data_IF_246643461381
#
_entry.id   IF_246643461381
#
_cell.length_a   1.000
_cell.length_b   1.000
_cell.length_c   1.000
_cell.angle_alpha   90.00
_cell.angle_beta   90.00
_cell.angle_gamma   90.00
#
_symmetry.space_group_name_H-M   'P 1'
#
loop_
_entity.id
_entity.type
_entity.pdbx_description
1 polymer ?
#
# COMPACT_ATOMS: atom_id res chain seq x y z
N UNK A 1 -5.47 -6.01 -5.29
CA UNK A 1 -3.93 -5.87 -5.39
C UNK A 1 -3.49 -7.06 -6.26
N UNK A 2 -3.67 -7.15 -7.46
CA UNK A 2 -3.36 -8.36 -7.86
C UNK A 2 -1.73 -8.10 -8.37
N UNK A 3 -1.36 -9.13 -8.04
CA UNK A 3 -1.75 -10.53 -8.15
C UNK A 3 -1.19 -10.67 -6.13
N UNK A 4 -0.72 -10.10 -5.67
CA UNK A 4 -0.64 -10.12 -4.28
C UNK A 4 -2.13 -10.64 -3.46
N UNK A 5 -2.80 -9.95 -3.74
CA UNK A 5 -4.31 -10.13 -3.41
C UNK A 5 -5.74 -10.42 -4.77
N UNK A 6 -6.13 -10.82 -4.84
CA UNK A 6 -7.29 -11.39 -5.63
C UNK A 6 -8.57 -11.51 -5.34
N UNK A 7 -9.90 -11.23 -6.00
CA UNK A 7 -11.22 -11.05 -5.60
C UNK A 7 -11.32 -12.92 -5.44
N UNK A 8 -11.65 -13.04 -4.32
CA UNK A 8 -12.24 -14.36 -3.40
C UNK A 8 -11.38 -14.58 -2.85
N UNK A 9 -9.98 -13.94 -2.33
CA UNK A 9 -8.64 -14.74 -1.09
C UNK A 9 -10.05 -14.08 0.04
N UNK A 10 -9.39 -15.10 0.71
CA UNK A 10 -9.73 -14.75 2.27
C UNK A 10 -8.55 -14.77 3.24
N UNK A 11 -8.71 -13.67 4.30
CA UNK A 11 -7.89 -13.17 4.53
C UNK A 11 -7.78 -13.15 6.54
N UNK A 12 -6.92 -13.16 6.61
CA UNK A 12 -7.28 -12.88 8.45
C UNK A 12 -6.26 -12.11 8.69
N UNK A 13 -7.07 -11.29 9.33
CA UNK A 13 -7.10 -9.75 9.64
C UNK A 13 -6.40 -9.69 11.15
N UNK A 14 -5.77 -8.99 11.71
CA UNK A 14 -4.98 -8.92 13.02
C UNK A 14 -5.17 -7.58 13.39
N UNK A 15 -6.29 -7.27 14.34
CA UNK A 15 -6.56 -5.85 15.23
C UNK A 15 -5.83 -5.52 15.84
N UNK A 16 -5.18 -6.39 16.38
CA UNK A 16 -4.15 -5.57 17.44
C UNK A 16 -2.29 -5.43 16.86
N UNK A 17 -2.13 -4.26 17.51
CA UNK A 17 -0.35 -4.07 16.98
C UNK A 17 -0.04 -2.78 16.16
N UNK A 18 1.13 -2.34 16.30
CA UNK A 18 1.35 -1.00 15.69
C UNK A 18 1.77 -0.99 13.66
N UNK A 19 0.93 -0.35 13.65
CA UNK A 19 1.03 -0.25 11.94
C UNK A 19 2.27 0.37 11.66
N UNK A 20 3.12 -0.62 10.92
CA UNK A 20 4.14 -0.47 10.00
C UNK A 20 4.22 -0.42 8.65
N UNK A 21 5.40 0.38 8.37
CA UNK A 21 5.42 0.57 6.71
C UNK A 21 5.45 -0.73 5.91
N UNK A 22 4.81 -0.87 4.84
CA UNK A 22 4.30 -2.37 4.44
C UNK A 22 3.50 -3.47 4.97
N UNK A 23 3.24 -3.16 5.70
CA UNK A 23 2.07 -4.18 6.03
C UNK A 23 0.69 -3.64 5.11
N UNK A 24 0.45 -4.85 5.15
CA UNK A 24 -0.98 -4.53 4.15
C UNK A 24 -2.05 -4.74 5.07
N UNK A 25 -2.87 -3.44 5.34
CA UNK A 25 -4.30 -3.13 5.98
C UNK A 25 -5.43 -3.04 4.84
N UNK A 26 -6.64 -3.87 5.85
CA UNK A 26 -7.75 -3.16 5.84
C UNK A 26 -7.83 -2.57 6.24
N UNK A 27 -8.96 -1.35 5.32
CA UNK A 27 -9.54 -0.07 6.14
C UNK A 27 -10.65 -0.02 5.06
N UNK A 28 -11.64 0.51 6.02
CA UNK A 28 -13.41 1.73 5.59
C UNK A 28 -12.71 2.61 4.41
N UNK A 29 -13.36 2.37 3.69
CA UNK A 29 -13.13 3.53 2.52
C UNK A 29 -14.23 4.73 2.38
N UNK A 30 -15.29 3.52 2.50
CA UNK A 30 -16.62 4.41 3.02
C UNK A 30 -17.48 3.05 3.79
N UNK A 31 -18.77 3.95 3.99
CA UNK A 31 -19.81 3.56 4.92
C UNK A 31 -20.06 1.97 4.24
N UNK A 32 -19.49 1.12 2.72
CA UNK A 32 -20.31 0.44 2.24
C UNK A 32 -19.16 -0.68 1.93
N UNK A 33 -17.82 0.13 1.77
CA UNK A 33 -16.67 -0.64 1.47
C UNK A 33 -15.48 -0.62 2.08
N UNK A 34 -14.81 -1.71 2.15
CA UNK A 34 -13.95 -1.81 2.54
C UNK A 34 -12.12 -2.05 1.75
N UNK A 35 -11.73 -1.37 1.68
CA UNK A 35 -9.95 -1.32 0.86
C UNK A 35 -8.83 -2.33 1.10
N UNK A 36 -8.27 -2.99 0.36
CA UNK A 36 -6.99 -3.37 1.15
C UNK A 36 -5.75 -2.92 0.54
N UNK A 37 -4.66 -2.25 0.84
CA UNK A 37 -3.90 -1.88 0.56
C UNK A 37 -2.65 -1.46 1.09
N UNK A 38 -1.35 -1.61 0.74
CA UNK A 38 0.26 -1.72 1.99
C UNK A 38 0.34 -0.30 2.00
N UNK A 39 0.48 -0.18 3.36
CA UNK A 39 1.43 1.07 3.83
C UNK A 39 2.59 1.50 3.19
N UNK A 40 2.74 2.71 2.89
CA UNK A 40 3.92 3.24 2.56
C UNK A 40 4.60 4.48 3.11
N UNK A 41 3.92 5.36 3.58
CA UNK A 41 4.20 6.13 4.41
C UNK A 41 3.14 6.58 5.58
N UNK A 42 4.22 6.10 6.65
CA UNK A 42 3.47 6.67 8.03
C UNK A 42 3.50 7.90 8.54
N UNK A 43 2.99 8.95 9.63
CA UNK A 43 3.27 9.83 10.27
C UNK A 43 4.71 10.43 10.35
N UNK A 44 4.85 11.95 10.00
CA UNK A 44 6.08 12.23 9.74
C UNK A 44 6.28 12.26 8.52
N UNK A 45 6.25 11.50 7.51
CA UNK A 45 7.20 10.52 6.45
C UNK A 45 6.71 11.14 5.93
N UNK A 46 8.09 11.76 4.10
CA UNK A 46 8.11 12.25 2.88
C UNK A 46 8.22 11.17 2.12
N UNK A 47 7.60 11.41 1.37
CA UNK A 47 7.26 10.20 0.01
C UNK A 47 7.40 10.88 -1.10
N UNK A 48 8.55 10.21 -2.10
CA UNK A 48 9.10 10.47 -3.15
C UNK A 48 9.26 9.16 -3.76
N UNK A 49 8.42 9.37 -5.25
CA UNK A 49 8.78 8.61 -6.37
C UNK A 49 9.90 9.23 -7.56
N UNK A 50 11.11 8.37 -8.02
CA UNK A 50 11.57 8.63 -9.16
C UNK A 50 12.21 7.86 -9.65
N UNK A 51 11.80 7.32 -10.93
CA UNK A 51 12.20 6.30 -11.65
C UNK A 51 11.85 5.02 -11.02
N UNK A 52 10.64 5.03 -11.23
CA UNK A 52 10.12 4.20 -10.21
C UNK A 52 10.52 3.24 -8.87
N UNK A 53 11.94 4.37 -8.79
CA UNK A 53 12.63 4.02 -6.62
C UNK A 53 11.69 4.62 -5.74
N UNK A 54 11.64 4.53 -5.10
CA UNK A 54 10.48 4.40 -3.57
C UNK A 54 11.43 5.63 -2.61
N UNK A 55 11.54 6.78 -2.21
CA UNK A 55 12.15 7.39 -1.20
C UNK A 55 11.49 8.17 -0.25
N UNK A 56 11.67 7.20 1.12
CA UNK A 56 10.67 7.59 1.76
C UNK A 56 12.12 8.45 3.06
N UNK A 57 11.79 10.03 2.92
CA UNK A 57 12.75 10.91 4.07
C UNK A 57 14.01 10.84 3.36
N UNK A 58 14.01 10.80 1.88
CA UNK A 58 15.08 11.21 0.95
C UNK A 58 16.04 9.67 0.94
N UNK A 59 15.87 8.37 1.84
CA UNK A 59 16.10 7.13 1.71
C UNK A 59 15.77 6.59 0.52
N UNK A 60 16.33 5.63 -0.30
CA UNK A 60 16.01 4.98 -0.94
C UNK A 60 15.11 3.57 -0.19
N UNK A 61 14.65 3.21 -0.65
CA UNK A 61 13.93 1.99 0.32
C UNK A 61 13.24 0.93 -0.84
N UNK A 62 13.93 -0.04 -0.78
CA UNK A 62 13.17 -1.44 -0.88
C UNK A 62 11.67 -1.90 -1.16
N UNK A 63 11.61 -2.61 -2.69
CA UNK A 63 9.86 -2.92 -2.48
C UNK A 63 9.81 -3.94 -3.40
N UNK A 64 10.42 -5.30 -2.38
CA UNK A 64 10.35 -6.30 -3.01
C UNK A 64 9.40 -7.40 -3.53
N UNK A 65 7.83 -7.02 -2.92
CA UNK A 65 6.90 -7.14 -3.28
C UNK A 65 6.37 -6.93 -4.68
N UNK A 66 6.98 -5.96 -4.95
CA UNK A 66 6.62 -5.30 -6.65
C UNK A 66 7.52 -6.47 -7.48
N UNK A 67 8.33 -7.27 -7.31
CA UNK A 67 9.48 -7.80 -8.37
C UNK A 67 8.24 -8.72 -9.08
N UNK A 68 7.24 -9.31 -8.74
CA UNK A 68 6.36 -10.26 -9.73
C UNK A 68 5.61 -9.02 -10.73
N UNK A 69 5.46 -7.76 -10.59
CA UNK A 69 4.96 -7.10 -11.18
C UNK A 69 5.66 -6.33 -12.24
N UNK A 70 7.33 -6.11 -11.77
CA UNK A 70 8.00 -5.57 -12.68
C UNK A 70 8.49 -6.26 -13.53
N UNK A 71 8.59 -7.89 -13.09
CA UNK A 71 8.76 -8.58 -14.22
C UNK A 71 7.76 -9.04 -15.64
N UNK A 72 6.72 -8.63 -15.37
CA UNK A 72 5.47 -8.23 -16.40
C UNK A 72 5.40 -6.92 -17.44
N UNK A 73 6.80 -6.24 -16.69
CA UNK A 73 6.46 -4.98 -18.10
C UNK A 73 7.51 -5.24 -19.08
N UNK A 74 6.63 -4.80 -20.17
CA UNK A 74 7.19 -5.29 -21.42
C UNK A 74 8.27 -3.73 -21.46
N UNK A 75 7.39 -2.66 -21.02
CA UNK A 75 8.47 -1.23 -21.35
C UNK A 75 7.98 -0.49 -20.04
N UNK A 76 8.37 0.71 -19.65
CA UNK A 76 8.33 1.66 -18.64
C UNK A 76 8.48 1.85 -17.23
N UNK A 77 7.68 2.58 -16.51
CA UNK A 77 7.90 2.34 -15.00
C UNK A 77 6.46 1.85 -14.80
N UNK A 78 6.61 1.18 -13.25
CA UNK A 78 5.31 0.45 -12.80
C UNK A 78 4.79 1.75 -11.71
N UNK A 79 5.74 2.39 -11.28
CA UNK A 79 5.07 3.33 -10.52
C UNK A 79 6.00 4.87 -11.19
N UNK A 80 4.54 5.75 -11.73
CA UNK A 80 5.31 7.16 -12.11
C UNK A 80 6.09 8.07 -10.90
N UNK A 81 7.22 8.76 -11.32
CA UNK A 81 7.34 9.88 -10.34
C UNK A 81 6.60 10.85 -9.81
N UNK A 82 6.43 10.96 -8.58
CA UNK A 82 5.82 11.77 -7.85
C UNK A 82 6.20 12.24 -6.48
N UNK A 83 5.88 13.59 -6.05
CA UNK A 83 6.09 13.66 -4.73
C UNK A 83 4.89 13.38 -3.51
N UNK A 84 4.57 13.63 -2.66
CA UNK A 84 3.55 13.22 -1.70
C UNK A 84 3.09 14.84 -1.58
N UNK A 85 3.31 15.74 -1.80
CA UNK A 85 2.87 17.46 -2.00
C UNK A 85 2.50 17.28 -3.33
N UNK A 86 2.57 17.19 -4.50
CA UNK A 86 2.34 16.77 -5.74
C UNK A 86 0.59 16.04 -5.82
N UNK A 87 0.48 15.35 -5.05
CA UNK A 87 -0.73 14.16 -4.79
C UNK A 87 -1.58 14.48 -3.96
N UNK A 88 -0.77 15.34 -2.55
CA UNK A 88 -1.97 15.53 -1.47
C UNK A 88 -1.47 16.85 -1.06
N UNK A 89 -0.98 17.22 -1.61
CA UNK A 89 -1.18 18.69 -1.11
C UNK A 89 -0.02 18.80 -0.19
N UNK A 90 0.60 18.37 0.55
CA UNK A 90 1.29 18.28 1.76
C UNK A 90 2.80 17.34 1.46
N UNK A 91 3.49 17.83 2.24
CA UNK A 91 5.07 17.74 2.76
C UNK A 91 5.33 16.01 3.20
N UNK A 92 4.50 15.85 4.30
CA UNK A 92 4.77 15.07 4.97
C UNK A 92 3.32 14.51 5.53
N UNK A 93 3.29 12.92 5.88
CA UNK A 93 2.07 12.35 6.19
C UNK A 93 1.48 12.88 7.66
N UNK A 94 0.36 13.38 7.75
CA UNK A 94 -0.02 14.19 8.76
C UNK A 94 -0.36 12.98 10.21
N UNK A 95 -0.32 13.26 11.56
CA UNK A 95 -0.40 12.70 12.41
C UNK A 95 -1.75 11.86 12.46
N UNK A 96 -1.71 10.62 12.63
CA UNK A 96 -2.78 9.64 13.12
C UNK A 96 -3.48 9.20 11.48
N UNK A 97 -2.91 9.64 10.74
CA UNK A 97 -3.10 9.08 8.36
C UNK A 97 -1.69 8.30 8.57
N UNK A 98 -2.26 7.61 7.61
CA UNK A 98 -0.94 6.69 6.79
C UNK A 98 -1.00 6.73 5.26
N UNK A 99 -0.12 7.12 4.12
CA UNK A 99 -0.51 6.89 3.05
C UNK A 99 -0.42 5.58 2.17
N UNK A 100 -0.85 5.04 1.63
CA UNK A 100 -1.11 3.60 1.21
C UNK A 100 -0.72 3.67 -0.45
N UNK A 101 -0.37 2.62 -0.72
CA UNK A 101 -0.54 2.39 -2.61
C UNK A 101 -0.86 1.09 -2.69
N UNK A 102 -1.15 0.60 -3.58
CA UNK A 102 -1.89 -1.02 -4.31
C UNK A 102 -0.73 -1.47 -4.79
N UNK A 103 -0.42 -2.65 -4.78
CA UNK A 103 0.74 -3.22 -5.23
C UNK A 103 0.48 -3.07 -6.87
N UNK A 104 -0.67 -3.54 -7.43
CA UNK A 104 -0.78 -3.59 -8.79
C UNK A 104 -1.13 -1.84 -9.03
N UNK A 105 0.02 -1.27 -9.19
CA UNK A 105 0.50 0.30 -9.25
C UNK A 105 -0.28 0.83 -10.22
N UNK A 106 -0.05 0.19 -11.53
CA UNK A 106 -0.71 0.92 -13.03
C UNK A 106 -2.36 0.96 -12.96
N UNK A 107 -3.27 -0.58 -11.88
CA UNK A 107 -4.47 -0.19 -11.79
C UNK A 107 -5.07 -0.25 -10.21
N UNK A 108 -4.62 0.77 -9.70
CA UNK A 108 -4.49 0.97 -8.16
C UNK A 108 -5.37 2.46 -7.89
N UNK A 109 -6.61 2.81 -7.71
CA UNK A 109 -6.80 3.49 -6.77
C UNK A 109 -6.41 3.44 -5.23
N UNK A 110 -5.76 4.90 -4.96
CA UNK A 110 -4.68 4.57 -3.54
C UNK A 110 -4.67 6.24 -3.70
N UNK A 111 -3.63 6.39 -2.30
CA UNK A 111 -3.75 7.64 -1.81
C UNK A 111 -2.91 8.72 -2.77
N UNK A 112 -2.75 8.17 -3.96
CA UNK A 112 -2.03 9.01 -5.15
C UNK A 112 -3.34 9.63 -5.88
N UNK A 113 -4.83 9.19 -5.45
CA UNK A 113 -6.08 9.79 -6.00
C UNK A 113 -6.59 10.15 -4.64
N UNK A 114 -7.08 9.72 -3.72
CA UNK A 114 -8.12 10.29 -2.41
C UNK A 114 -7.22 10.63 -1.52
N UNK A 115 -5.68 10.59 -1.46
CA UNK A 115 -5.14 10.97 -0.74
C UNK A 115 -5.08 10.10 0.87
N UNK A 116 -5.03 10.59 2.34
CA UNK A 116 -4.68 9.97 3.38
C UNK A 116 -5.42 9.21 3.57
N UNK A 117 -5.15 8.16 4.43
CA UNK A 117 -6.18 6.89 5.12
C UNK A 117 -5.90 7.60 6.46
N UNK A 118 -7.20 7.66 7.65
CA UNK A 118 -7.50 7.62 9.20
C UNK A 118 -6.84 6.77 9.12
N UNK A 119 -6.38 6.66 10.42
CA UNK A 119 -5.67 5.26 11.25
C UNK A 119 -7.01 4.35 12.02
N UNK A 120 -7.92 5.61 12.46
CA UNK A 120 -9.02 4.58 13.08
C UNK A 120 -10.26 4.47 11.83
N UNK A 121 -9.96 4.46 10.45
CA UNK A 121 -10.73 3.27 9.85
C UNK A 121 -9.71 2.35 9.41
N UNK A 122 -8.73 2.10 10.00
CA UNK A 122 -8.10 0.49 9.06
C UNK A 122 -9.10 -0.45 10.18
N UNK A 123 -9.35 -2.09 9.98
CA UNK A 123 -9.97 -2.52 10.42
C UNK A 123 -9.01 -3.85 10.86
N UNK A 124 -7.71 -3.95 10.23
CA UNK A 124 -6.38 -4.53 10.79
C UNK A 124 -5.74 -4.49 10.15
N UNK A 125 -4.22 -5.02 10.20
CA UNK A 125 -3.61 -5.95 9.23
C UNK A 125 -3.41 -7.10 8.63
N UNK A 126 -3.40 -7.73 7.39
CA UNK A 126 -3.15 -8.98 6.46
C UNK A 126 -2.42 -9.56 7.25
N UNK A 127 -2.15 -10.51 7.80
CA UNK A 127 -1.47 -11.45 8.38
C UNK A 127 -1.13 -12.81 7.46
N UNK A 128 -2.00 -13.35 6.94
CA UNK A 128 -2.12 -14.28 6.37
C UNK A 128 -3.80 -14.36 5.25
N UNK A 129 -2.61 -15.20 4.07
CA UNK A 129 -3.77 -15.25 2.96
C UNK A 129 -3.70 -16.87 3.14
N UNK A 130 -5.37 -17.22 3.73
CA UNK A 130 -5.16 -18.40 3.82
C UNK A 130 -5.85 -19.78 2.69
N UNK A 131 -6.85 -19.00 1.89
CA UNK A 131 -7.42 -19.59 0.70
C UNK A 131 -7.10 -19.10 -0.72
N UNK A 132 -7.04 -19.85 -1.61
CA UNK A 132 -6.77 -20.85 -1.86
C UNK A 132 -5.75 -21.65 -1.04
N UNK A 133 -5.85 -22.83 -0.54
CA UNK A 133 -5.26 -23.20 0.72
C UNK A 133 -3.54 -23.79 -0.67
N UNK A 134 -3.27 -23.80 -1.77
CA UNK A 134 -2.10 -23.49 -2.55
C UNK A 134 -1.54 -22.34 -2.74
N UNK A 135 -2.10 -21.22 -2.04
CA UNK A 135 -1.53 -19.82 -2.21
C UNK A 135 -1.10 -19.24 -0.85
N UNK A 136 -1.58 -20.35 0.27
CA UNK A 136 -1.17 -20.30 1.57
C UNK A 136 0.07 -19.15 1.67
N UNK A 137 -0.34 -17.84 2.44
CA UNK A 137 1.30 -16.87 2.08
C UNK A 137 0.98 -16.41 4.10
N UNK A 138 1.67 -16.34 4.63
CA UNK A 138 2.15 -15.55 5.95
C UNK A 138 3.06 -13.84 5.59
N UNK A 139 3.02 -13.86 4.93
CA UNK A 139 4.13 -12.59 4.34
C UNK A 139 3.68 -11.90 3.21
N UNK A 140 3.44 -10.94 3.52
CA UNK A 140 2.95 -10.27 2.23
C UNK A 140 3.51 -8.82 2.02
#
# INVERSE_FOLDING_TARGET
MMPTLQQGNLLIINKWGSIHRFDVIVFHANAREDYVKRVIGLPGDQITYKNDVLYVNGKPTEEPYLKPYKRKLIDGKLTGDFTLEEVTRTKVVPRGYVFVLGDNRLNSWDSRHFGFVKMSRIVGKVNARYWPFREFATRF
#
